data_IF_042192180911
#
_entry.id   IF_042192180911
#
_cell.length_a   1.000
_cell.length_b   1.000
_cell.length_c   1.000
_cell.angle_alpha   90.00
_cell.angle_beta   90.00
_cell.angle_gamma   90.00
#
_symmetry.space_group_name_H-M   'P 1'
#
loop_
_entity.id
_entity.type
_entity.pdbx_description
1 polymer ?
#
# COMPACT_ATOMS: atom_id res chain seq x y z
N UNK A 1 14.92 -18.28 -2.79
CA UNK A 1 14.96 -17.06 -3.40
C UNK A 1 14.19 -16.02 -2.08
N UNK A 2 15.14 -15.11 -1.48
CA UNK A 2 15.00 -14.43 -0.63
C UNK A 2 14.09 -13.35 -0.88
N UNK A 3 13.23 -13.49 -0.49
CA UNK A 3 11.52 -12.47 -0.69
C UNK A 3 12.28 -11.55 0.53
N UNK A 4 12.39 -9.85 -0.30
CA UNK A 4 12.21 -9.71 0.95
C UNK A 4 10.56 -8.93 1.30
N UNK A 5 10.55 -9.25 2.46
CA UNK A 5 9.15 -8.73 2.88
C UNK A 5 9.09 -7.34 3.33
N UNK A 6 8.19 -6.71 2.25
CA UNK A 6 8.07 -5.40 2.47
C UNK A 6 6.87 -5.57 3.70
N UNK A 7 6.94 -3.91 4.38
CA UNK A 7 5.99 -4.10 5.56
C UNK A 7 4.52 -3.22 4.66
N UNK A 8 3.59 -4.11 4.73
CA UNK A 8 2.58 -3.36 4.31
C UNK A 8 1.41 -3.63 5.79
N UNK A 9 0.31 -1.78 5.50
CA UNK A 9 0.17 -0.99 7.15
C UNK A 9 -1.38 -1.76 6.34
N UNK A 10 -2.31 -1.81 7.25
CA UNK A 10 -3.12 -1.52 7.28
C UNK A 10 -4.60 -2.27 8.42
N UNK A 11 -5.94 -2.42 8.24
CA UNK A 11 -6.70 -2.74 9.08
C UNK A 11 -7.19 -3.99 8.48
N UNK A 12 -6.99 -5.06 9.24
CA UNK A 12 -7.77 -6.52 9.07
C UNK A 12 -6.68 -6.78 7.60
N UNK A 13 -5.60 -6.99 7.30
CA UNK A 13 -5.04 -7.85 6.11
C UNK A 13 -5.26 -8.88 6.02
N UNK A 14 -5.31 -9.16 4.93
CA UNK A 14 -5.44 -10.91 4.86
C UNK A 14 -3.54 -11.03 4.18
N UNK A 15 -3.43 -12.18 3.94
CA UNK A 15 -2.40 -12.66 3.09
C UNK A 15 -1.87 -11.67 1.32
N UNK A 16 -2.78 -11.08 0.88
CA UNK A 16 -2.60 -10.57 -0.67
C UNK A 16 -2.97 -9.30 -0.27
N UNK A 17 -3.03 -8.70 0.44
CA UNK A 17 -2.77 -6.90 1.35
C UNK A 17 -4.12 -6.66 0.86
N UNK A 18 -4.77 -7.08 0.90
CA UNK A 18 -6.48 -6.89 1.21
C UNK A 18 -6.66 -6.57 2.40
N UNK A 19 -7.75 -4.87 2.81
CA UNK A 19 -7.95 -4.51 3.66
C UNK A 19 -9.27 -4.86 4.20
N UNK A 20 -10.29 -4.27 5.21
CA UNK A 20 -11.63 -4.15 5.65
C UNK A 20 -12.57 -3.25 4.89
N UNK A 21 -11.29 -2.24 4.53
CA UNK A 21 -12.00 -0.96 3.20
C UNK A 21 -12.62 -1.83 1.68
N UNK A 22 -11.21 -2.66 1.70
CA UNK A 22 -11.07 -2.84 -0.03
C UNK A 22 -10.84 -4.53 0.72
N UNK A 23 -11.93 -5.11 -0.49
CA UNK A 23 -11.81 -6.69 0.19
C UNK A 23 -12.34 -7.67 -1.35
N UNK A 24 -12.25 -7.21 -2.27
CA UNK A 24 -12.60 -7.74 -2.76
C UNK A 24 -11.74 -8.56 -3.75
N UNK A 25 -11.53 -9.32 -4.33
CA UNK A 25 -10.38 -10.37 -5.34
C UNK A 25 -9.46 -9.14 -6.31
N UNK A 26 -9.91 -8.41 -6.60
CA UNK A 26 -8.90 -7.73 -7.29
C UNK A 26 -7.88 -6.55 -6.39
N UNK A 27 -8.75 -6.31 -5.09
CA UNK A 27 -8.21 -5.39 -4.06
C UNK A 27 -6.69 -5.64 -3.27
N UNK A 28 -5.75 -6.37 -4.34
CA UNK A 28 -4.37 -7.11 -4.23
C UNK A 28 -3.02 -6.51 -4.34
N UNK A 29 -3.24 -4.67 -4.08
CA UNK A 29 -2.33 -3.76 -4.00
C UNK A 29 -2.25 -3.15 -2.83
N UNK A 30 -0.99 -2.84 -2.35
CA UNK A 30 -0.54 -1.99 -1.69
C UNK A 30 0.28 -1.06 -2.08
N UNK A 31 0.05 0.37 -1.71
CA UNK A 31 0.47 1.99 -2.16
C UNK A 31 1.49 1.97 -1.59
N UNK A 32 2.45 2.53 -1.92
CA UNK A 32 3.87 3.73 -1.07
C UNK A 32 3.26 4.95 -1.06
N UNK A 33 2.70 5.53 0.19
CA UNK A 33 2.54 6.72 0.68
C UNK A 33 3.58 8.23 0.28
N UNK A 34 3.71 9.19 -0.41
CA UNK A 34 5.16 9.87 -0.50
C UNK A 34 5.41 10.60 0.55
N UNK A 35 3.92 11.37 1.61
CA UNK A 35 4.37 11.53 2.65
C UNK A 35 5.55 10.97 4.02
N UNK A 36 4.95 9.71 3.46
CA UNK A 36 6.00 8.21 4.74
C UNK A 36 6.48 7.66 4.39
N UNK A 37 7.05 7.07 2.91
CA UNK A 37 7.43 5.96 2.18
C UNK A 37 6.79 4.62 3.28
N UNK A 38 5.85 4.48 3.49
CA UNK A 38 5.24 3.37 4.40
C UNK A 38 3.88 2.89 2.77
N UNK A 39 4.25 1.53 2.79
CA UNK A 39 3.11 0.94 1.96
C UNK A 39 1.72 0.79 2.87
N UNK A 40 0.60 1.00 2.17
CA UNK A 40 -0.96 0.54 2.95
C UNK A 40 -1.91 0.35 1.88
N UNK A 41 -2.42 -0.32 2.15
CA UNK A 41 -3.33 -1.27 1.45
C UNK A 41 -4.34 -0.70 1.12
N UNK A 42 -5.00 0.75 1.64
CA UNK A 42 -5.77 1.66 0.83
C UNK A 42 -5.35 2.96 1.34
N UNK A 43 -6.19 3.92 1.12
CA UNK A 43 -6.11 5.33 1.60
C UNK A 43 -6.35 5.37 2.83
N UNK A 44 -7.54 4.74 2.92
CA UNK A 44 -8.75 4.91 4.83
C UNK A 44 -7.61 4.21 5.58
N UNK A 45 -6.92 2.99 5.17
CA UNK A 45 -5.81 2.45 6.49
C UNK A 45 -4.91 3.20 6.38
N UNK A 46 -4.19 4.21 5.35
CA UNK A 46 -3.50 5.33 5.55
C UNK A 46 -4.00 6.18 6.84
N UNK A 47 -5.16 6.64 6.31
CA UNK A 47 -5.24 8.33 7.09
C UNK A 47 -6.26 7.74 8.59
N UNK A 48 -6.31 6.49 8.80
CA UNK A 48 -6.70 5.93 9.95
C UNK A 48 -5.61 5.59 10.67
N UNK A 49 -4.22 5.46 10.08
CA UNK A 49 -2.77 5.24 10.74
C UNK A 49 -1.99 6.30 11.05
N UNK A 50 -2.21 7.56 10.16
CA UNK A 50 -1.35 8.22 10.21
C UNK A 50 -1.89 9.95 10.63
N UNK A 51 -1.53 10.40 11.48
CA UNK A 51 -1.71 11.92 11.80
C UNK A 51 -1.44 13.26 11.05
N UNK A 52 -1.38 12.65 9.66
CA UNK A 52 -0.40 13.46 8.43
C UNK A 52 -1.64 12.99 7.36
N UNK A 53 -1.96 14.73 6.63
CA UNK A 53 -2.51 14.17 4.70
C UNK A 53 -1.37 13.65 4.35
N UNK A 54 -2.47 12.65 3.41
CA UNK A 54 -1.57 12.16 2.07
C UNK A 54 -0.91 12.62 0.92
N UNK A 55 -0.05 12.85 0.35
CA UNK A 55 1.07 13.38 -0.66
C UNK A 55 0.48 12.91 -1.61
N UNK A 56 0.39 13.08 -2.73
CA UNK A 56 0.09 12.50 -4.48
C UNK A 56 1.58 12.67 -4.61
N UNK A 57 2.24 11.57 -5.37
CA UNK A 57 2.98 11.63 -6.11
C UNK A 57 2.91 12.16 -7.91
N UNK A 58 3.74 13.51 -8.02
CA UNK A 58 4.00 14.07 -9.14
C UNK A 58 4.30 13.52 -10.36
N UNK A 59 3.59 13.94 -11.32
CA UNK A 59 3.95 12.70 -12.94
C UNK A 59 5.37 12.90 -13.40
N UNK A 60 6.43 13.73 -12.51
CA UNK A 60 7.84 13.51 -12.69
C UNK A 60 8.39 12.71 -12.11
N UNK A 61 7.69 11.84 -11.14
CA UNK A 61 7.79 10.83 -10.16
C UNK A 61 7.24 10.11 -9.96
N UNK A 62 6.01 9.55 -11.35
CA UNK A 62 5.63 8.25 -11.86
C UNK A 62 6.28 7.23 -11.82
N UNK A 63 7.95 7.18 -12.64
CA UNK A 63 8.80 6.05 -12.41
C UNK A 63 9.26 5.75 -10.95
N UNK A 64 8.70 5.87 -9.77
CA UNK A 64 9.03 5.79 -8.19
C UNK A 64 7.97 4.37 -8.48
N UNK A 65 8.50 3.25 -7.62
CA UNK A 65 7.94 1.85 -7.61
C UNK A 65 7.18 2.08 -6.43
N UNK A 66 5.75 2.98 -6.21
CA UNK A 66 4.82 3.05 -5.04
C UNK A 66 3.71 2.15 -5.19
N UNK A 67 3.60 0.84 -6.27
CA UNK A 67 2.91 0.13 -6.25
C UNK A 67 3.31 -1.17 -5.74
N UNK A 68 3.20 -2.07 -4.70
CA UNK A 68 3.03 -3.39 -4.40
C UNK A 68 2.00 -4.60 -4.73
N UNK A 69 1.97 -6.00 -5.74
CA UNK A 69 1.11 -6.66 -5.35
C UNK A 69 1.51 -7.60 -4.48
N UNK A 70 0.41 -7.76 -3.59
CA UNK A 70 0.27 -9.02 -2.40
C UNK A 70 0.21 -10.33 -3.12
N UNK A 71 0.33 -10.66 -4.34
CA UNK A 71 -0.30 -11.84 -5.10
C UNK A 71 0.90 -12.13 -5.85
N UNK A 72 1.87 -11.70 -6.13
CA UNK A 72 3.19 -11.60 -6.50
C UNK A 72 4.41 -11.22 -6.12
N UNK A 73 4.34 -10.32 -4.73
CA UNK A 73 5.52 -9.68 -4.29
C UNK A 73 6.26 -8.59 -5.15
N UNK A 74 6.12 -8.23 -5.93
CA UNK A 74 6.71 -7.08 -7.44
C UNK A 74 5.60 -5.92 -7.19
#
# INVERSE_FOLDING_TARGET
>A
MNKKHHTVHGIGLDNETRCTHYHTPVDVIAIKFKCCNKFYACIHCHNESEDHTPVPWSKSEFDEHAILCGVCDT
#
